data_IF_069190313819
#
_entry.id   IF_069190313819
#
_cell.length_a   1.000
_cell.length_b   1.000
_cell.length_c   1.000
_cell.angle_alpha   90.00
_cell.angle_beta   90.00
_cell.angle_gamma   90.00
#
_symmetry.space_group_name_H-M   'P 1'
#
loop_
_entity.id
_entity.type
_entity.pdbx_description
1 polymer ?
#
# COMPACT_ATOMS: atom_id res chain seq x y z
N UNK A 1 22.06 26.84 12.52
CA UNK A 1 22.44 28.33 11.68
C UNK A 1 21.17 28.24 11.05
N UNK A 2 20.92 29.46 11.02
CA UNK A 2 19.31 30.01 10.49
C UNK A 2 19.76 30.14 9.29
N UNK A 3 19.19 28.91 8.28
CA UNK A 3 18.71 29.55 6.99
C UNK A 3 17.88 30.38 6.68
N UNK A 4 18.70 31.65 6.23
CA UNK A 4 17.78 33.36 6.12
C UNK A 4 17.19 32.57 4.89
N UNK A 5 15.80 32.27 4.78
CA UNK A 5 15.49 32.47 3.28
C UNK A 5 15.09 33.37 2.65
N UNK A 6 15.61 33.50 1.23
CA UNK A 6 15.48 34.47 0.39
C UNK A 6 14.57 34.76 0.29
N UNK A 7 13.34 35.99 0.89
CA UNK A 7 12.43 35.75 0.35
C UNK A 7 12.42 36.64 -0.74
N UNK A 8 12.32 36.23 -1.86
CA UNK A 8 12.41 36.17 -3.22
C UNK A 8 10.80 37.32 -3.40
N UNK A 9 11.09 38.67 -3.41
CA UNK A 9 9.85 39.41 -3.76
C UNK A 9 9.28 39.33 -4.89
N UNK A 10 8.47 38.18 -4.78
CA UNK A 10 7.82 37.56 -6.35
C UNK A 10 6.92 38.88 -6.26
N UNK A 11 6.99 39.63 -6.94
CA UNK A 11 5.79 40.78 -7.41
C UNK A 11 4.68 40.06 -7.99
N UNK A 12 3.54 40.42 -7.28
CA UNK A 12 2.45 39.21 -8.54
C UNK A 12 2.39 39.36 -9.72
N UNK A 13 1.76 38.39 -10.61
CA UNK A 13 2.12 38.31 -12.10
C UNK A 13 1.60 39.31 -13.19
N UNK A 14 0.46 39.94 -12.04
CA UNK A 14 -0.21 40.99 -12.83
C UNK A 14 0.24 42.75 -12.04
N UNK A 15 1.25 42.93 -11.08
CA UNK A 15 1.86 44.02 -10.47
C UNK A 15 2.18 44.64 -11.28
N UNK A 16 1.71 46.29 -12.05
CA UNK A 16 1.49 47.15 -12.54
C UNK A 16 2.42 47.92 -12.11
N UNK A 17 3.63 48.68 -12.00
CA UNK A 17 4.66 50.00 -11.28
C UNK A 17 3.47 50.65 -12.03
N UNK A 18 3.69 51.87 -10.90
CA UNK A 18 2.77 53.61 -11.74
C UNK A 18 3.70 53.49 -12.46
N UNK A 19 2.56 54.17 -13.54
CA UNK A 19 3.23 54.21 -14.71
C UNK A 19 4.14 55.83 -14.80
N UNK A 20 5.63 56.26 -14.57
CA UNK A 20 5.93 57.54 -14.50
C UNK A 20 5.81 59.02 -15.07
N UNK A 21 4.59 59.14 -15.58
CA UNK A 21 4.45 60.13 -16.30
C UNK A 21 5.42 61.84 -15.89
N UNK A 22 6.55 61.60 -16.33
CA UNK A 22 7.30 62.78 -16.58
C UNK A 22 6.56 64.25 -17.81
N UNK A 23 6.48 65.10 -16.62
CA UNK A 23 5.58 66.18 -17.47
C UNK A 23 6.95 66.35 -19.05
N UNK A 24 6.17 66.97 -20.01
CA UNK A 24 7.03 66.90 -21.20
C UNK A 24 8.20 67.99 -20.92
N UNK A 25 7.57 68.91 -20.11
CA UNK A 25 8.84 70.18 -20.04
C UNK A 25 8.73 70.13 -18.31
N UNK A 26 10.44 69.82 -17.59
CA UNK A 26 9.98 69.78 -16.27
C UNK A 26 10.17 70.95 -15.92
N UNK A 27 9.27 71.25 -14.52
CA UNK A 27 9.42 73.18 -13.66
C UNK A 27 11.07 73.16 -14.02
N UNK A 28 11.64 74.29 -13.64
CA UNK A 28 12.76 74.70 -13.67
C UNK A 28 13.32 75.08 -11.82
N UNK A 29 11.54 75.35 -11.38
CA UNK A 29 11.69 75.89 -9.86
C UNK A 29 11.66 74.46 -8.85
N UNK A 30 12.80 74.79 -8.14
CA UNK A 30 12.93 73.94 -6.72
C UNK A 30 11.68 73.33 -6.31
N UNK A 31 10.49 74.29 -6.20
CA UNK A 31 9.26 74.22 -5.22
C UNK A 31 8.44 73.22 -6.12
N UNK A 32 8.46 73.22 -7.38
CA UNK A 32 7.88 72.71 -8.58
C UNK A 32 8.16 71.34 -8.84
N UNK A 33 9.30 70.90 -8.65
CA UNK A 33 9.67 69.53 -8.21
C UNK A 33 10.25 68.46 -7.41
N UNK A 34 9.97 69.50 -6.05
CA UNK A 34 10.14 69.16 -5.07
C UNK A 34 8.25 68.52 -4.66
N UNK A 35 7.33 69.15 -4.67
CA UNK A 35 6.01 68.82 -5.27
C UNK A 35 5.50 67.76 -6.01
N UNK A 36 6.13 67.19 -7.29
CA UNK A 36 6.19 66.75 -8.23
C UNK A 36 7.12 65.18 -8.04
N UNK A 37 8.02 65.22 -7.10
CA UNK A 37 8.59 63.84 -6.20
C UNK A 37 8.09 63.78 -5.02
N UNK A 38 7.09 64.29 -4.06
CA UNK A 38 6.41 63.94 -3.49
C UNK A 38 5.33 63.11 -4.06
N UNK A 39 4.45 63.81 -4.81
CA UNK A 39 3.37 63.17 -5.40
C UNK A 39 3.73 61.57 -6.08
N UNK A 40 4.84 61.69 -6.97
CA UNK A 40 5.77 59.84 -6.94
C UNK A 40 5.40 58.95 -6.16
N UNK A 41 6.38 59.38 -5.06
CA UNK A 41 6.62 59.43 -3.55
C UNK A 41 5.11 58.46 -3.30
N UNK A 42 4.38 59.28 -3.34
CA UNK A 42 3.24 58.86 -2.57
C UNK A 42 2.40 57.69 -3.47
N UNK A 43 2.12 57.91 -4.57
CA UNK A 43 1.69 57.24 -5.67
C UNK A 43 2.29 55.75 -5.14
N UNK A 44 3.95 55.75 -5.56
CA UNK A 44 4.71 54.84 -5.07
C UNK A 44 4.17 53.68 -3.72
N UNK A 45 4.11 54.41 -2.39
CA UNK A 45 3.95 53.96 -1.40
C UNK A 45 2.77 53.48 -1.55
N UNK A 46 1.79 54.07 -2.06
CA UNK A 46 -0.06 53.58 -2.13
C UNK A 46 -0.23 52.02 -3.07
N UNK A 47 0.95 52.13 -4.12
CA UNK A 47 0.77 51.00 -4.69
C UNK A 47 2.09 50.01 -4.18
N UNK A 48 2.46 49.81 -3.31
CA UNK A 48 3.13 49.04 -2.50
C UNK A 48 2.47 48.72 -1.41
N UNK A 49 1.52 49.45 -0.59
CA UNK A 49 0.87 48.91 -0.06
C UNK A 49 -0.06 48.06 -0.49
N UNK A 50 -0.52 48.81 -1.57
CA UNK A 50 -1.54 47.32 -2.41
C UNK A 50 -1.11 46.34 -2.71
N UNK A 51 0.11 46.22 -3.39
CA UNK A 51 0.79 44.87 -3.78
C UNK A 51 0.55 43.88 -2.17
N UNK A 52 1.23 44.53 -0.67
CA UNK A 52 1.72 44.10 0.39
C UNK A 52 0.74 43.31 0.83
N UNK A 53 -1.00 44.05 0.28
CA UNK A 53 -2.18 43.80 1.03
C UNK A 53 -2.83 42.61 0.08
N UNK A 54 -2.68 42.77 -1.43
CA UNK A 54 -2.78 41.40 -2.08
C UNK A 54 -1.68 40.11 -1.92
N UNK A 55 -0.19 40.03 -1.66
CA UNK A 55 0.17 39.14 -1.08
C UNK A 55 -0.25 38.69 0.23
N UNK A 56 -0.61 39.25 1.46
CA UNK A 56 -0.85 39.01 2.78
C UNK A 56 -2.60 38.07 2.34
N UNK A 57 -3.45 38.56 1.75
CA UNK A 57 -4.44 37.83 1.46
C UNK A 57 -3.92 36.73 0.81
N UNK A 58 -3.70 36.77 -0.79
CA UNK A 58 -3.20 34.86 -1.25
C UNK A 58 -2.56 34.19 -0.16
N UNK A 59 -1.57 34.73 0.16
CA UNK A 59 -0.82 33.83 1.90
C UNK A 59 -2.35 33.27 2.56
N UNK A 60 -3.04 33.93 3.19
CA UNK A 60 -4.15 33.42 3.77
C UNK A 60 -4.84 32.38 3.35
N UNK A 61 -5.19 32.90 2.16
CA UNK A 61 -5.79 31.74 1.36
C UNK A 61 -5.41 30.31 1.03
N UNK A 62 -4.01 30.48 0.71
CA UNK A 62 -3.31 29.09 0.48
C UNK A 62 -3.10 28.42 1.93
N UNK A 63 -2.76 29.48 2.89
CA UNK A 63 -2.70 28.95 4.48
C UNK A 63 -4.05 28.04 4.74
N UNK A 64 -5.35 28.93 4.02
CA UNK A 64 -6.51 27.96 5.12
C UNK A 64 -7.11 26.64 4.12
N UNK A 65 -6.76 26.77 2.11
CA UNK A 65 -7.01 25.76 1.27
C UNK A 65 -5.92 25.02 1.93
N UNK A 66 -4.79 24.74 2.70
CA UNK A 66 -4.05 23.92 3.09
C UNK A 66 -4.10 23.05 4.21
N UNK A 67 -4.90 24.41 5.30
CA UNK A 67 -5.37 23.71 6.69
C UNK A 67 -6.97 23.09 6.09
N UNK A 68 -7.14 23.01 5.27
CA UNK A 68 -8.61 22.12 4.79
C UNK A 68 -8.64 20.44 3.97
N UNK A 69 -7.35 20.90 3.41
CA UNK A 69 -6.84 19.55 2.67
C UNK A 69 -6.06 18.54 3.80
N UNK A 70 -5.45 19.18 4.97
CA UNK A 70 -5.27 18.58 6.14
C UNK A 70 -5.92 17.83 6.64
N UNK A 71 -7.21 18.61 6.98
CA UNK A 71 -8.67 18.09 7.80
C UNK A 71 -9.51 17.00 6.88
N UNK A 72 -9.72 17.41 6.00
CA UNK A 72 -9.86 15.96 4.63
C UNK A 72 -9.56 15.15 4.73
N UNK A 73 -7.76 15.15 4.57
CA UNK A 73 -6.89 13.78 4.76
C UNK A 73 -7.12 13.16 5.86
N UNK A 74 -6.77 13.82 7.26
CA UNK A 74 -7.46 13.06 8.01
C UNK A 74 -8.63 12.59 8.90
N UNK A 75 -9.65 12.81 7.98
CA UNK A 75 -10.91 12.48 8.49
C UNK A 75 -11.02 11.43 7.20
N UNK A 76 -10.70 11.06 5.98
CA UNK A 76 -10.10 10.04 5.20
C UNK A 76 -9.54 8.88 6.10
N UNK A 77 -8.27 9.21 6.21
CA UNK A 77 -7.53 8.15 7.27
C UNK A 77 -8.19 7.50 8.49
N UNK A 78 -9.15 8.59 9.04
CA UNK A 78 -9.74 7.54 10.05
C UNK A 78 -10.99 7.22 9.97
N UNK A 79 -11.46 7.65 8.50
CA UNK A 79 -12.86 6.44 7.95
C UNK A 79 -12.12 5.31 7.06
N UNK A 80 -11.19 5.47 6.54
CA UNK A 80 -9.97 3.92 6.17
C UNK A 80 -9.82 2.92 7.19
N UNK A 81 -9.19 3.37 8.28
CA UNK A 81 -9.14 2.55 9.86
C UNK A 81 -10.77 2.29 10.15
N UNK A 82 -11.08 2.75 10.15
CA UNK A 82 -12.94 1.97 10.50
C UNK A 82 -13.53 1.50 9.94
N UNK A 83 -13.42 1.47 8.20
CA UNK A 83 -13.35 0.58 7.37
C UNK A 83 -12.96 -0.63 7.87
N UNK A 84 -11.43 -0.94 7.59
CA UNK A 84 -10.56 -1.60 7.67
C UNK A 84 -11.24 -2.56 9.46
N UNK A 85 -11.26 -1.96 10.76
CA UNK A 85 -11.89 -2.25 11.66
C UNK A 85 -13.06 -3.31 11.50
N UNK A 86 -14.34 -2.27 10.69
CA UNK A 86 -15.28 -2.82 10.07
C UNK A 86 -15.20 -4.51 9.45
N UNK A 87 -14.60 -4.81 8.65
CA UNK A 87 -14.34 -5.35 7.62
C UNK A 87 -13.65 -6.67 8.11
N UNK A 88 -12.48 -6.65 9.40
CA UNK A 88 -11.74 -7.61 10.05
C UNK A 88 -13.23 -8.15 11.15
N UNK A 89 -13.98 -6.99 11.32
CA UNK A 89 -15.23 -7.17 12.28
C UNK A 89 -16.38 -8.74 12.16
N UNK A 90 -16.19 -8.16 10.44
CA UNK A 90 -16.96 -8.98 9.90
C UNK A 90 -16.96 -9.88 8.92
N UNK A 91 -15.62 -10.08 8.69
CA UNK A 91 -15.22 -11.18 7.73
C UNK A 91 -13.97 -11.64 8.40
N UNK A 92 -13.26 -11.39 9.34
CA UNK A 92 -12.11 -11.79 9.81
C UNK A 92 -12.40 -13.44 10.43
N UNK A 93 -11.54 -14.03 10.76
CA UNK A 93 -11.90 -14.88 11.87
C UNK A 93 -12.36 -14.99 13.29
N UNK A 94 -13.72 -14.82 13.39
CA UNK A 94 -13.96 -15.51 14.71
C UNK A 94 -13.33 -15.89 15.63
N UNK A 95 -12.92 -15.39 16.72
CA UNK A 95 -11.96 -16.16 17.92
C UNK A 95 -13.30 -16.93 18.43
N UNK A 96 -14.36 -17.76 18.07
CA UNK A 96 -14.78 -18.60 18.48
C UNK A 96 -14.64 -20.00 18.00
N UNK A 97 -13.11 -20.19 18.58
CA UNK A 97 -12.11 -21.03 18.84
C UNK A 97 -12.64 -20.80 20.80
N UNK A 98 -13.62 -21.87 20.92
CA UNK A 98 -14.12 -21.89 21.98
C UNK A 98 -12.87 -22.32 23.15
N UNK A 99 -12.60 -21.90 24.03
CA UNK A 99 -11.35 -22.74 24.65
C UNK A 99 -11.45 -23.56 25.57
N UNK A 100 -11.05 -24.74 24.79
CA UNK A 100 -10.88 -26.01 25.05
C UNK A 100 -11.47 -26.88 24.10
N UNK A 101 -12.22 -26.22 22.85
CA UNK A 101 -12.49 -27.24 21.39
C UNK A 101 -11.49 -27.98 20.73
N UNK A 102 -10.13 -27.93 20.93
CA UNK A 102 -9.09 -28.46 20.50
C UNK A 102 -8.99 -30.13 21.42
N UNK A 103 -9.08 -29.90 22.56
CA UNK A 103 -9.29 -31.25 23.37
C UNK A 103 -10.61 -32.09 23.16
N UNK A 104 -11.86 -31.92 22.58
CA UNK A 104 -12.83 -32.32 22.72
C UNK A 104 -12.56 -34.08 21.26
N UNK A 105 -11.42 -33.95 20.65
CA UNK A 105 -11.37 -35.09 19.66
C UNK A 105 -10.20 -35.84 20.31
N UNK A 106 -9.73 -35.50 21.07
CA UNK A 106 -8.49 -36.21 21.93
C UNK A 106 -8.67 -37.13 22.69
N UNK A 107 -9.72 -37.99 22.58
CA UNK A 107 -10.05 -39.11 23.09
C UNK A 107 -9.11 -40.32 22.47
N UNK A 108 -9.22 -40.69 21.58
CA UNK A 108 -7.95 -41.63 20.88
C UNK A 108 -7.02 -41.75 21.44
N UNK A 109 -6.08 -40.54 21.82
CA UNK A 109 -4.85 -40.20 22.23
C UNK A 109 -4.57 -40.71 23.79
N UNK A 110 -5.79 -40.53 24.53
CA UNK A 110 -5.82 -40.20 25.94
C UNK A 110 -6.42 -42.01 26.01
N UNK A 111 -7.05 -42.46 25.22
CA UNK A 111 -6.87 -43.94 25.16
C UNK A 111 -5.76 -44.76 24.70
N UNK A 112 -5.08 -44.51 24.15
CA UNK A 112 -4.01 -45.02 23.55
C UNK A 112 -2.71 -44.62 24.21
N UNK A 113 -2.61 -43.85 25.18
CA UNK A 113 -1.44 -43.70 26.44
C UNK A 113 -2.17 -44.46 27.45
N UNK A 114 -3.59 -44.91 27.80
CA UNK A 114 -3.95 -45.64 28.64
C UNK A 114 -3.65 -47.50 28.44
N UNK A 115 -4.01 -47.43 26.99
CA UNK A 115 -3.68 -49.00 26.55
C UNK A 115 -2.03 -49.60 26.25
N UNK A 116 -1.15 -48.55 26.40
CA UNK A 116 0.04 -48.99 26.05
C UNK A 116 0.97 -50.27 27.65
N UNK A 117 -0.54 -50.45 28.10
CA UNK A 117 0.08 -51.12 29.81
C UNK A 117 -0.55 -52.39 29.33
N UNK A 118 -1.62 -52.58 28.62
CA UNK A 118 -2.25 -53.93 28.18
C UNK A 118 -1.79 -54.17 26.69
N UNK A 119 -1.13 -55.57 26.70
CA UNK A 119 -0.39 -56.56 25.89
C UNK A 119 -1.85 -56.79 25.17
N UNK A 120 -1.58 -56.39 23.70
CA UNK A 120 -3.16 -56.17 23.18
C UNK A 120 -3.09 -57.78 21.66
N UNK A 121 -3.40 -58.97 22.41
CA UNK A 121 -3.66 -59.94 21.46
C UNK A 121 -5.33 -59.94 21.17
N UNK A 122 -5.58 -59.65 20.04
CA UNK A 122 -6.71 -60.46 19.26
C UNK A 122 -7.10 -59.48 17.55
N UNK A 123 -8.01 -60.16 17.16
CA UNK A 123 -7.83 -60.94 15.95
C UNK A 123 -8.50 -60.06 14.43
N UNK A 124 -7.74 -59.97 13.36
CA UNK A 124 -8.19 -59.06 12.38
C UNK A 124 -9.87 -59.76 11.99
N UNK A 125 -10.54 -58.86 11.73
CA UNK A 125 -12.17 -58.74 11.44
C UNK A 125 -12.13 -57.86 9.94
N UNK A 126 -13.54 -59.04 9.20
CA UNK A 126 -13.55 -58.68 7.83
C UNK A 126 -13.55 -57.64 7.34
N UNK A 127 -12.51 -57.15 6.27
CA UNK A 127 -12.42 -55.25 5.36
C UNK A 127 -14.36 -55.52 4.80
N UNK A 128 -14.98 -53.90 5.26
CA UNK A 128 -16.07 -53.41 4.72
C UNK A 128 -15.32 -52.55 3.75
N UNK A 129 -16.26 -52.63 2.28
CA UNK A 129 -14.98 -51.87 1.34
C UNK A 129 -16.19 -50.51 1.32
N UNK A 130 -15.47 -49.39 2.20
CA UNK A 130 -15.90 -48.53 2.71
C UNK A 130 -16.06 -47.49 1.63
N UNK A 131 -16.76 -46.81 0.65
CA UNK A 131 -16.94 -46.12 -0.23
C UNK A 131 -16.77 -44.64 -0.21
N UNK A 132 -15.65 -44.35 -0.38
CA UNK A 132 -14.88 -42.82 0.37
C UNK A 132 -15.82 -41.94 0.05
N UNK A 133 -16.37 -41.25 0.76
CA UNK A 133 -16.71 -39.62 0.63
C UNK A 133 -15.51 -39.13 0.06
N UNK A 134 -15.80 -37.96 -0.80
CA UNK A 134 -14.94 -37.35 -1.24
C UNK A 134 -14.16 -36.40 -0.56
N UNK A 135 -13.03 -36.37 0.03
CA UNK A 135 -12.39 -35.11 0.42
C UNK A 135 -12.34 -33.49 0.11
N UNK A 136 -13.54 -33.40 0.42
CA UNK A 136 -13.52 -31.36 0.17
C UNK A 136 -12.00 -31.06 -0.27
N UNK A 137 -11.60 -30.45 -1.26
CA UNK A 137 -10.19 -29.95 -1.51
C UNK A 137 -9.42 -30.62 -2.55
N UNK A 138 -9.97 -31.92 -2.87
CA UNK A 138 -8.73 -32.18 -4.45
C UNK A 138 -9.46 -31.38 -5.45
N UNK A 139 -8.38 -31.20 -6.14
CA UNK A 139 -8.68 -30.13 -7.58
C UNK A 139 -8.74 -31.43 -8.24
N UNK A 140 -9.88 -31.56 -9.04
CA UNK A 140 -9.87 -32.83 -10.21
C UNK A 140 -8.35 -32.59 -11.00
N UNK A 141 -8.06 -33.83 -11.68
CA UNK A 141 -7.24 -33.41 -13.10
C UNK A 141 -7.41 -32.34 -13.68
N UNK A 142 -6.54 -31.71 -14.41
CA UNK A 142 -7.10 -30.90 -15.83
C UNK A 142 -7.46 -32.10 -16.70
N UNK A 143 -8.51 -31.53 -17.53
CA UNK A 143 -9.16 -31.78 -18.33
C UNK A 143 -8.08 -32.51 -19.49
N UNK A 144 -8.35 -33.73 -20.06
CA UNK A 144 -7.62 -34.57 -21.08
C UNK A 144 -7.65 -33.93 -22.73
N UNK A 145 -8.69 -33.02 -22.84
CA UNK A 145 -8.46 -31.99 -24.02
C UNK A 145 -7.31 -31.31 -24.11
N UNK A 146 -6.98 -30.48 -22.91
CA UNK A 146 -5.89 -29.30 -22.89
C UNK A 146 -4.52 -30.26 -23.32
N UNK A 147 -3.77 -29.08 -24.31
CA UNK A 147 -2.72 -29.65 -24.63
C UNK A 147 -1.68 -29.57 -23.57
N UNK A 148 -0.94 -30.92 -23.29
CA UNK A 148 0.21 -30.78 -21.98
C UNK A 148 1.82 -30.32 -22.43
N UNK A 149 2.52 -29.81 -21.80
CA UNK A 149 4.05 -29.31 -22.47
C UNK A 149 4.30 -30.23 -20.77
N UNK A 150 5.17 -30.92 -21.60
CA UNK A 150 5.88 -31.80 -19.89
C UNK A 150 7.50 -30.87 -19.61
N UNK A 151 7.89 -30.60 -18.53
CA UNK A 151 9.10 -30.10 -17.77
C UNK A 151 9.35 -31.38 -16.88
N UNK A 152 10.68 -31.49 -17.15
CA UNK A 152 11.06 -32.78 -16.34
C UNK A 152 12.31 -32.01 -15.42
N UNK A 153 12.10 -32.05 -14.18
CA UNK A 153 13.01 -31.09 -13.17
C UNK A 153 14.01 -32.37 -12.51
N UNK A 154 14.99 -32.84 -13.17
CA UNK A 154 16.61 -33.71 -12.84
C UNK A 154 17.08 -33.11 -12.22
N UNK A 155 18.06 -33.77 -11.49
CA UNK A 155 19.14 -33.11 -9.98
C UNK A 155 20.41 -33.20 -11.43
N UNK A 156 21.12 -32.14 -11.32
CA UNK A 156 22.27 -32.30 -12.53
C UNK A 156 23.06 -33.78 -12.40
N UNK A 157 23.54 -34.44 -13.99
CA UNK A 157 24.18 -35.49 -13.85
C UNK A 157 25.22 -35.72 -12.80
N UNK A 158 25.92 -34.62 -11.94
CA UNK A 158 27.62 -34.52 -11.03
C UNK A 158 26.71 -34.79 -9.94
N UNK A 159 25.38 -34.64 -9.51
CA UNK A 159 24.68 -34.79 -8.00
C UNK A 159 23.98 -36.27 -7.79
N UNK A 160 24.02 -37.27 -9.50
CA UNK A 160 23.00 -38.23 -9.23
C UNK A 160 23.96 -39.48 -8.42
N UNK A 161 25.30 -39.00 -7.60
CA UNK A 161 26.11 -40.00 -7.16
C UNK A 161 25.94 -39.96 -6.06
N UNK A 162 25.65 -41.18 -5.41
CA UNK A 162 25.62 -41.37 -3.76
C UNK A 162 27.15 -41.53 -3.31
N UNK A 163 27.37 -40.64 -2.02
CA UNK A 163 29.09 -40.59 -1.47
C UNK A 163 29.32 -42.14 -1.49
N UNK A 164 28.83 -42.96 -1.69
CA UNK A 164 29.09 -44.48 -1.63
C UNK A 164 30.10 -44.99 -3.10
N UNK A 165 29.46 -44.00 -4.40
CA UNK A 165 30.01 -43.91 -5.45
C UNK A 165 28.87 -44.90 -6.46
N UNK A 166 27.79 -45.39 -5.73
CA UNK A 166 26.78 -45.88 -6.43
C UNK A 166 25.58 -44.70 -6.91
N UNK A 167 25.21 -44.80 -8.50
CA UNK A 167 24.65 -44.03 -9.09
C UNK A 167 22.61 -44.23 -8.06
N UNK A 168 22.58 -43.27 -8.05
CA UNK A 168 21.17 -42.93 -7.29
C UNK A 168 19.65 -43.77 -8.60
N UNK A 169 19.12 -44.24 -7.33
CA UNK A 169 17.68 -44.75 -8.44
C UNK A 169 16.60 -43.86 -8.37
N UNK A 170 15.71 -43.87 -8.87
CA UNK A 170 14.55 -43.11 -8.80
C UNK A 170 13.60 -43.80 -7.97
N UNK A 171 12.82 -43.30 -6.49
CA UNK A 171 12.25 -43.64 -5.48
C UNK A 171 10.37 -42.85 -5.50
N UNK A 172 10.70 -43.46 -7.29
CA UNK A 172 8.99 -42.40 -7.00
C UNK A 172 9.44 -41.11 -7.62
N UNK A 173 7.86 -40.26 -8.36
CA UNK A 173 7.74 -39.14 -8.77
C UNK A 173 6.60 -38.43 -8.14
N UNK A 174 7.09 -37.13 -7.80
CA UNK A 174 5.75 -36.00 -8.18
C UNK A 174 5.82 -34.93 -9.25
N UNK A 175 4.06 -34.95 -9.50
CA UNK A 175 3.40 -34.29 -10.92
C UNK A 175 2.74 -33.78 -10.48
N UNK A 176 2.99 -32.40 -11.20
CA UNK A 176 1.58 -31.62 -10.65
C UNK A 176 1.48 -30.66 -12.18
N UNK A 177 0.38 -30.33 -12.24
CA UNK A 177 -0.74 -29.57 -13.67
C UNK A 177 -0.44 -28.50 -13.27
N UNK A 178 -0.79 -27.41 -14.13
CA UNK A 178 -0.85 -26.14 -13.65
C UNK A 178 -1.21 -25.74 -15.23
N UNK A 179 -2.22 -24.12 -15.33
CA UNK A 179 -2.64 -23.52 -16.56
C UNK A 179 -1.80 -22.14 -16.71
N UNK A 180 -0.69 -22.43 -17.65
CA UNK A 180 -0.09 -21.32 -17.93
C UNK A 180 -1.23 -20.27 -18.94
N UNK A 181 -1.84 -19.14 -17.93
CA UNK A 181 -2.76 -17.62 -18.24
C UNK A 181 -1.79 -17.19 -18.90
N UNK A 182 -2.63 -16.17 -20.40
CA UNK A 182 -1.73 -15.07 -20.73
C UNK A 182 -2.77 -14.15 -20.72
N UNK A 183 -2.38 -13.25 -20.08
CA UNK A 183 -3.08 -12.07 -19.36
C UNK A 183 -3.79 -11.59 -20.54
N UNK A 184 -4.90 -10.57 -20.63
CA UNK A 184 -6.09 -9.86 -21.24
C UNK A 184 -5.07 -8.67 -21.70
N UNK A 185 -5.00 -8.17 -22.91
CA UNK A 185 -4.42 -6.93 -22.82
C UNK A 185 -4.62 -5.69 -22.69
#
# INVERSE_FOLDING_TARGET
MLESAKEEFILPIDFALPEVTLPAVLPTDVAALTALLYRQQQAYEACQMEARNAISQARDEISQAHNEISQARDQIRRLIEQIILARRRQFGPSSEQMSGQGRLFDEAEVLAEATTEAEDIAPQAPKSEGREKPARGKRGPLPAELKRVEIVHEVPEAERTCACGTPMVIIGQDVSEQLDIVPMQ
#
